data_IF_179081809303
#
_entry.id   IF_179081809303
#
_cell.length_a   1.000
_cell.length_b   1.000
_cell.length_c   1.000
_cell.angle_alpha   90.00
_cell.angle_beta   90.00
_cell.angle_gamma   90.00
#
_symmetry.space_group_name_H-M   'P 1'
#
loop_
_entity.id
_entity.type
_entity.pdbx_description
1 polymer ?
#
# COMPACT_ATOMS: atom_id res chain seq x y z
N UNK A 1 -50.45 18.61 -47.66
CA UNK A 1 -49.59 19.58 -47.13
C UNK A 1 -49.08 19.03 -45.45
N UNK A 2 -48.02 18.33 -45.52
CA UNK A 2 -47.83 17.94 -44.27
C UNK A 2 -46.95 19.21 -43.75
N UNK A 3 -47.02 19.31 -41.87
CA UNK A 3 -46.08 20.33 -41.58
C UNK A 3 -44.65 19.57 -41.07
N UNK A 4 -43.56 20.50 -41.53
CA UNK A 4 -42.30 20.21 -41.21
C UNK A 4 -42.03 20.37 -39.86
N UNK A 5 -42.05 18.88 -38.95
CA UNK A 5 -41.60 18.78 -38.28
C UNK A 5 -39.91 18.72 -38.09
N UNK A 6 -39.43 19.88 -38.05
CA UNK A 6 -37.51 20.02 -37.58
C UNK A 6 -37.74 21.27 -36.81
N UNK A 7 -37.62 22.13 -35.90
CA UNK A 7 -36.87 23.35 -35.33
C UNK A 7 -37.30 22.93 -33.80
N UNK A 8 -36.41 21.98 -33.39
CA UNK A 8 -36.09 22.00 -31.90
C UNK A 8 -35.28 22.95 -31.56
N UNK A 9 -35.45 23.96 -30.49
CA UNK A 9 -35.01 24.85 -29.87
C UNK A 9 -33.68 25.03 -29.65
N UNK A 10 -32.77 25.58 -29.85
CA UNK A 10 -30.84 25.65 -29.67
C UNK A 10 -31.07 25.44 -28.10
N UNK A 11 -31.94 25.72 -27.21
CA UNK A 11 -31.65 26.06 -25.40
C UNK A 11 -31.97 24.96 -25.35
N UNK A 12 -33.06 23.87 -25.40
CA UNK A 12 -33.19 22.32 -25.38
C UNK A 12 -32.04 21.27 -25.46
N UNK A 13 -31.63 21.97 -26.83
CA UNK A 13 -30.51 20.93 -27.04
C UNK A 13 -29.54 21.41 -26.46
N UNK A 14 -28.87 22.80 -25.82
CA UNK A 14 -27.57 22.95 -24.63
C UNK A 14 -27.82 22.47 -23.84
N UNK A 15 -29.19 22.76 -23.01
CA UNK A 15 -29.50 21.94 -22.09
C UNK A 15 -29.49 20.14 -21.48
N UNK A 16 -29.82 19.83 -22.76
CA UNK A 16 -29.64 18.23 -22.91
C UNK A 16 -27.88 18.31 -23.08
N UNK A 17 -26.98 18.83 -23.85
CA UNK A 17 -25.76 19.07 -23.92
C UNK A 17 -25.03 18.54 -22.64
N UNK A 18 -25.46 19.94 -21.90
CA UNK A 18 -24.92 19.61 -20.36
C UNK A 18 -25.52 19.02 -19.51
N UNK A 19 -26.85 18.39 -19.33
CA UNK A 19 -26.87 17.51 -18.50
C UNK A 19 -25.91 16.04 -18.69
N UNK A 20 -25.75 15.44 -20.55
CA UNK A 20 -25.39 14.63 -20.50
C UNK A 20 -23.66 14.47 -20.19
N UNK A 21 -22.92 15.93 -20.50
CA UNK A 21 -21.64 16.05 -19.85
C UNK A 21 -21.72 15.75 -18.44
N UNK A 22 -22.68 16.29 -17.03
CA UNK A 22 -22.48 15.99 -16.25
C UNK A 22 -22.18 14.65 -15.67
N UNK A 23 -23.62 13.93 -16.17
CA UNK A 23 -23.75 12.70 -15.81
C UNK A 23 -22.36 12.16 -15.99
N UNK A 24 -21.77 12.11 -17.09
CA UNK A 24 -20.49 11.30 -18.03
C UNK A 24 -19.41 11.80 -16.62
N UNK A 25 -19.31 12.96 -16.29
CA UNK A 25 -18.43 13.08 -15.16
C UNK A 25 -18.29 12.66 -14.14
N UNK A 26 -19.77 12.52 -13.71
CA UNK A 26 -20.71 11.57 -12.13
C UNK A 26 -19.74 10.24 -12.45
N UNK A 27 -20.42 9.31 -13.91
CA UNK A 27 -20.22 8.28 -13.90
C UNK A 27 -18.25 7.83 -14.79
N UNK A 28 -17.78 8.79 -14.52
CA UNK A 28 -16.34 8.46 -14.61
C UNK A 28 -15.85 7.83 -13.99
N UNK A 29 -14.63 6.51 -13.96
CA UNK A 29 -14.23 5.75 -12.69
C UNK A 29 -13.06 6.87 -12.11
N UNK A 30 -13.23 6.43 -10.69
CA UNK A 30 -12.87 7.32 -9.91
C UNK A 30 -11.36 6.57 -9.54
N UNK A 31 -11.12 5.61 -9.96
CA UNK A 31 -10.09 4.51 -9.86
C UNK A 31 -8.71 4.31 -10.74
N UNK A 32 -7.95 4.88 -10.72
CA UNK A 32 -7.23 4.98 -11.97
C UNK A 32 -6.72 3.68 -11.71
N UNK A 33 -6.29 2.85 -12.72
CA UNK A 33 -5.60 2.13 -13.66
C UNK A 33 -4.25 1.84 -13.48
N UNK A 34 -3.67 2.91 -12.60
CA UNK A 34 -2.05 2.84 -12.83
C UNK A 34 -1.29 1.10 -13.19
N UNK A 35 -0.51 1.65 -13.49
CA UNK A 35 0.92 0.37 -13.31
C UNK A 35 1.13 0.29 -12.11
N UNK A 36 0.63 -0.27 -11.12
CA UNK A 36 0.66 -0.34 -9.71
C UNK A 36 0.38 -1.42 -9.10
N UNK A 37 1.04 -1.84 -8.00
CA UNK A 37 0.91 -3.62 -7.39
C UNK A 37 -0.14 -2.92 -6.79
N UNK A 38 -0.68 -4.01 -6.01
CA UNK A 38 -2.05 -3.99 -4.92
C UNK A 38 -1.51 -3.43 -3.68
N UNK A 39 -2.13 -2.25 -2.81
CA UNK A 39 -1.58 -1.69 -1.97
C UNK A 39 -1.99 -2.64 -0.86
N UNK A 40 -0.63 -3.34 -0.30
CA UNK A 40 -0.55 -3.50 1.32
C UNK A 40 -0.52 -3.01 2.11
N UNK A 41 0.21 -1.38 2.44
CA UNK A 41 0.58 -0.66 3.54
C UNK A 41 -0.79 0.61 3.49
N UNK A 42 -1.38 -0.11 4.69
CA UNK A 42 -2.46 1.21 4.91
C UNK A 42 -2.11 2.04 6.28
N UNK A 43 -2.45 3.41 6.11
CA UNK A 43 -2.39 4.18 7.08
C UNK A 43 -3.49 3.82 8.44
N UNK A 44 -4.34 3.11 8.66
CA UNK A 44 -5.76 3.04 9.17
C UNK A 44 -5.66 1.85 9.43
N UNK A 45 -5.81 1.24 10.94
CA UNK A 45 -5.72 0.28 11.19
C UNK A 45 -7.08 -0.45 11.49
N UNK A 46 -7.28 -1.79 10.75
CA UNK A 46 -8.11 -2.58 10.14
C UNK A 46 -7.75 -4.06 11.13
N UNK A 47 -9.00 -5.13 11.41
CA UNK A 47 -9.33 -5.73 11.89
C UNK A 47 -8.02 -6.92 11.10
N UNK A 48 -7.23 -7.64 11.42
CA UNK A 48 -6.48 -8.47 10.50
C UNK A 48 -5.05 -8.15 10.27
N UNK A 49 -5.32 -6.68 10.20
CA UNK A 49 -3.82 -6.38 9.72
C UNK A 49 -2.62 -6.70 10.23
N UNK A 50 -1.18 -6.79 10.16
CA UNK A 50 -0.32 -6.74 10.70
C UNK A 50 0.35 -5.08 11.20
N UNK A 51 0.45 -4.88 12.99
CA UNK A 51 0.56 -3.84 12.72
C UNK A 51 2.37 -3.31 12.61
N UNK A 52 2.51 -2.71 11.46
CA UNK A 52 3.93 -2.21 11.61
C UNK A 52 4.39 -0.96 12.83
N UNK A 53 3.83 -0.23 12.59
CA UNK A 53 3.63 0.80 13.65
C UNK A 53 1.96 1.09 14.56
N UNK A 54 1.81 0.61 15.52
CA UNK A 54 0.35 1.12 16.48
C UNK A 54 0.90 1.43 17.45
N UNK A 55 0.58 2.85 18.08
CA UNK A 55 0.31 3.60 19.44
C UNK A 55 2.16 4.28 19.40
N UNK A 56 2.65 3.50 20.48
CA UNK A 56 4.19 3.74 20.79
C UNK A 56 4.99 2.50 20.57
N UNK A 57 4.47 1.74 19.75
CA UNK A 57 4.94 0.59 19.41
C UNK A 57 5.33 0.29 17.97
N UNK A 58 6.62 0.01 17.59
CA UNK A 58 7.00 -0.53 16.22
C UNK A 58 7.11 -1.94 16.03
N UNK A 59 6.98 -3.04 15.10
CA UNK A 59 7.47 -3.99 15.07
C UNK A 59 8.79 -4.40 15.00
N UNK A 60 9.67 -5.06 15.19
CA UNK A 60 11.09 -5.46 15.81
C UNK A 60 11.15 -5.88 14.19
N UNK A 61 12.70 -5.23 13.24
CA UNK A 61 12.97 -5.65 12.06
C UNK A 61 14.46 -7.07 12.91
N UNK A 62 13.67 -8.08 12.02
CA UNK A 62 14.65 -9.51 12.46
C UNK A 62 15.08 -9.40 10.78
N UNK A 63 16.83 -9.90 10.86
CA UNK A 63 17.72 -10.33 9.75
C UNK A 63 19.24 -11.28 10.23
N UNK A 64 18.77 -11.79 9.55
CA UNK A 64 19.62 -13.37 10.22
C UNK A 64 21.15 -12.64 9.96
N UNK A 65 22.38 -12.37 10.72
CA UNK A 65 23.84 -11.84 10.74
C UNK A 65 24.55 -12.68 9.57
N UNK A 66 24.33 -13.43 9.38
CA UNK A 66 24.90 -14.35 8.20
C UNK A 66 24.49 -14.77 7.01
N UNK A 67 23.42 -13.79 6.60
CA UNK A 67 22.67 -13.41 5.21
C UNK A 67 23.77 -12.35 4.54
N UNK A 68 23.14 -12.08 3.15
CA UNK A 68 24.30 -11.49 2.59
C UNK A 68 24.27 -9.90 3.24
N UNK A 69 25.44 -9.31 2.75
CA UNK A 69 25.49 -7.81 3.43
C UNK A 69 24.47 -6.90 3.02
N UNK A 70 23.88 -7.17 1.35
CA UNK A 70 23.18 -5.88 1.46
C UNK A 70 22.15 -6.16 1.66
N UNK A 71 21.29 -7.31 2.12
CA UNK A 71 19.80 -7.65 3.15
C UNK A 71 20.43 -6.89 4.88
N UNK A 72 21.33 -7.37 4.97
CA UNK A 72 21.33 -6.87 6.14
C UNK A 72 21.81 -5.07 6.07
N UNK A 73 22.20 -4.41 5.16
CA UNK A 73 21.99 -3.12 4.95
C UNK A 73 20.62 -2.92 4.39
N UNK A 74 19.87 -3.44 3.44
CA UNK A 74 18.37 -2.99 3.35
C UNK A 74 17.18 -3.10 4.90
N UNK A 75 17.90 -3.84 5.54
CA UNK A 75 17.01 -4.06 6.84
C UNK A 75 17.07 -2.50 7.82
N UNK A 76 18.38 -1.89 7.40
CA UNK A 76 18.73 -0.87 8.45
C UNK A 76 18.29 0.25 7.64
N UNK A 77 18.13 0.32 6.05
CA UNK A 77 17.51 1.09 5.71
C UNK A 77 16.21 1.21 5.99
N UNK A 78 15.48 -0.19 5.74
CA UNK A 78 14.16 -0.17 6.46
C UNK A 78 13.61 0.57 7.44
N UNK A 79 14.79 0.36 8.62
CA UNK A 79 14.63 0.86 9.94
C UNK A 79 14.16 2.38 10.08
N UNK A 80 15.37 3.15 8.67
CA UNK A 80 15.49 4.56 8.68
C UNK A 80 14.45 5.10 8.18
N UNK A 81 13.69 4.09 7.10
CA UNK A 81 12.07 4.41 6.90
C UNK A 81 11.49 4.91 7.13
N UNK A 82 11.01 3.82 8.55
CA UNK A 82 9.88 3.73 9.17
C UNK A 82 9.95 4.49 10.39
N UNK A 83 11.25 5.04 10.60
CA UNK A 83 11.62 5.94 11.56
C UNK A 83 11.25 7.28 10.75
N UNK A 84 11.65 7.10 9.73
CA UNK A 84 11.39 8.93 9.18
C UNK A 84 9.95 9.16 8.74
N UNK A 85 9.14 7.90 8.42
CA UNK A 85 7.51 8.31 8.28
C UNK A 85 6.65 8.04 9.70
N UNK A 86 7.30 7.58 10.72
CA UNK A 86 6.61 7.29 11.64
C UNK A 86 7.38 8.12 13.27
N UNK A 87 8.35 8.60 13.27
CA UNK A 87 8.98 9.08 14.23
C UNK A 87 9.33 8.13 15.27
N UNK A 88 9.34 6.76 14.83
CA UNK A 88 9.88 5.66 15.90
C UNK A 88 10.75 4.94 15.37
N UNK A 89 11.77 4.28 16.33
CA UNK A 89 12.45 3.70 15.36
C UNK A 89 12.08 1.77 15.96
N UNK A 90 12.24 0.97 15.06
CA UNK A 90 12.20 -0.09 15.08
C UNK A 90 13.29 -0.58 16.10
N UNK A 91 13.35 -1.54 16.85
CA UNK A 91 14.84 -2.53 16.77
C UNK A 91 15.04 -3.56 16.02
N UNK A 92 16.34 -3.56 15.56
CA UNK A 92 17.25 -4.49 14.73
C UNK A 92 17.33 -6.12 15.75
N UNK A 93 16.97 -6.87 15.26
CA UNK A 93 17.48 -8.22 15.79
C UNK A 93 18.58 -8.98 14.89
N UNK A 94 19.22 -9.91 15.50
CA UNK A 94 20.23 -10.74 14.29
C UNK A 94 20.05 -12.09 14.78
N UNK A 95 19.28 -12.38 16.14
CA UNK A 95 18.48 -13.75 16.42
C UNK A 95 17.55 -13.81 16.89
N UNK A 96 17.01 -15.23 16.90
CA UNK A 96 15.81 -15.36 16.47
C UNK A 96 14.98 -15.55 18.18
N UNK A 97 15.38 -14.96 19.42
CA UNK A 97 15.14 -14.33 20.21
C UNK A 97 15.07 -13.57 20.83
N UNK A 98 13.48 -13.12 22.01
CA UNK A 98 13.18 -12.00 22.38
C UNK A 98 12.96 -11.43 21.47
N UNK A 99 11.80 -11.70 20.17
CA UNK A 99 11.34 -10.49 18.71
C UNK A 99 10.30 -10.11 19.00
N UNK A 100 9.71 -10.29 20.07
CA UNK A 100 8.27 -9.69 20.15
C UNK A 100 7.23 -10.43 19.88
N UNK A 101 6.00 -9.26 19.89
CA UNK A 101 4.70 -9.81 19.40
C UNK A 101 4.65 -9.71 17.98
N UNK A 102 5.09 -8.39 17.71
CA UNK A 102 5.05 -8.41 15.80
C UNK A 102 6.32 -7.89 15.79
N UNK A 103 6.94 -9.02 14.58
CA UNK A 103 7.91 -9.11 13.57
C UNK A 103 8.06 -8.87 12.09
N UNK A 104 8.92 -8.39 11.71
CA UNK A 104 9.14 -8.08 10.21
C UNK A 104 10.64 -9.08 9.82
N UNK A 105 10.13 -9.90 9.45
CA UNK A 105 11.79 -11.10 8.83
C UNK A 105 11.52 -10.89 7.59
N UNK A 106 13.31 -10.37 7.60
CA UNK A 106 13.87 -9.98 6.01
C UNK A 106 14.82 -11.13 5.89
N UNK A 107 15.29 -11.74 4.75
CA UNK A 107 15.66 -12.77 4.58
C UNK A 107 16.00 -13.85 3.20
N UNK A 108 16.90 -14.50 3.10
CA UNK A 108 17.26 -15.10 1.52
C UNK A 108 16.81 -16.32 1.95
N UNK A 109 16.40 -17.32 1.31
CA UNK A 109 16.22 -19.28 1.54
C UNK A 109 17.79 -19.44 1.12
N UNK A 110 17.88 -20.55 2.06
CA UNK A 110 19.01 -20.92 1.86
C UNK A 110 20.73 -20.47 3.06
N UNK A 111 19.86 -19.37 3.57
CA UNK A 111 20.68 -18.17 4.45
C UNK A 111 19.94 -18.03 5.59
N UNK A 112 19.37 -17.63 5.71
CA UNK A 112 18.29 -17.45 6.43
C UNK A 112 17.63 -17.97 7.56
N UNK A 113 18.30 -18.84 8.54
CA UNK A 113 17.72 -19.89 10.08
C UNK A 113 16.33 -19.98 9.67
N UNK A 114 15.74 -18.60 10.05
CA UNK A 114 14.21 -18.42 10.69
C UNK A 114 13.42 -18.68 8.96
N UNK A 115 14.07 -18.77 8.27
CA UNK A 115 13.15 -18.35 6.40
C UNK A 115 13.10 -20.10 6.38
N UNK A 116 14.56 -20.45 6.59
CA UNK A 116 14.36 -22.10 6.21
C UNK A 116 13.79 -22.98 6.98
N UNK A 117 13.15 -22.45 8.13
CA UNK A 117 11.82 -23.06 9.06
C UNK A 117 11.05 -23.00 8.83
N UNK A 118 10.30 -21.34 8.49
CA UNK A 118 9.15 -21.49 7.56
C UNK A 118 8.89 -21.93 6.35
N UNK A 119 9.30 -22.05 5.71
CA UNK A 119 9.23 -22.63 4.29
C UNK A 119 8.93 -24.37 4.49
N UNK A 120 9.18 -25.07 5.25
CA UNK A 120 8.92 -26.54 5.92
C UNK A 120 7.81 -26.74 6.13
#
# INVERSE_FOLDING_TARGET
MKPNAFMKSPIVTMSKVLALLLVSVLLAPRDSLAIGQERYVEGVPSRGNFPIVQGNAAATIYVDSSDHVGVVRAANDLKADVARVTSLSPAISHEGENLGKNIIIVGTIGKSRIIDQLIR
#
